data_IF_040237887648
#
_entry.id   IF_040237887648
#
_cell.length_a   1.000
_cell.length_b   1.000
_cell.length_c   1.000
_cell.angle_alpha   90.00
_cell.angle_beta   90.00
_cell.angle_gamma   90.00
#
_symmetry.space_group_name_H-M   'P 1'
#
loop_
_entity.id
_entity.type
_entity.pdbx_description
1 polymer ?
#
# COMPACT_ATOMS: atom_id res chain seq x y z
N UNK A 1 15.14 -11.95 8.20
CA UNK A 1 13.38 -12.47 8.87
C UNK A 1 12.80 -11.10 8.32
N UNK A 2 11.07 -11.01 8.49
CA UNK A 2 10.45 -10.49 8.11
C UNK A 2 10.32 -8.99 8.89
N UNK A 3 10.55 -7.99 7.88
CA UNK A 3 10.61 -6.05 9.13
C UNK A 3 9.35 -5.82 9.21
N UNK A 4 8.61 -5.41 10.42
CA UNK A 4 7.05 -5.26 10.69
C UNK A 4 7.38 -3.46 10.93
N UNK A 5 6.16 -2.95 10.35
CA UNK A 5 5.92 -1.48 11.17
C UNK A 5 6.02 -1.38 12.46
N UNK A 6 6.64 -0.40 12.77
CA UNK A 6 6.26 -0.05 14.79
C UNK A 6 4.77 -0.09 14.78
N UNK A 7 4.10 -0.77 15.72
CA UNK A 7 3.03 -0.64 16.13
C UNK A 7 2.58 -0.22 17.56
N UNK A 8 2.10 0.86 18.14
CA UNK A 8 1.98 1.30 19.62
C UNK A 8 0.50 0.65 19.60
N UNK A 9 0.75 -0.57 21.11
CA UNK A 9 0.01 -0.42 22.14
C UNK A 9 -1.10 -0.21 22.22
N UNK A 10 -0.76 1.37 22.76
CA UNK A 10 -1.73 2.31 23.07
C UNK A 10 -2.60 2.94 21.97
N UNK A 11 -2.59 2.41 20.60
CA UNK A 11 -3.24 2.80 19.49
C UNK A 11 -4.71 2.85 19.75
N UNK A 12 -5.07 3.83 19.71
CA UNK A 12 -6.71 3.67 20.16
C UNK A 12 -7.61 3.86 19.55
N UNK A 13 -7.22 4.16 17.74
CA UNK A 13 -7.94 3.90 16.43
C UNK A 13 -7.26 3.16 15.71
N UNK A 14 -7.81 2.21 14.89
CA UNK A 14 -7.45 1.89 13.66
C UNK A 14 -8.67 2.31 12.66
N UNK A 15 -7.91 3.13 10.92
CA UNK A 15 -9.08 3.43 10.32
C UNK A 15 -8.84 2.85 9.26
N UNK A 16 -9.82 1.75 9.38
CA UNK A 16 -9.75 0.76 8.07
C UNK A 16 -10.05 1.59 6.79
N UNK A 17 -9.00 1.56 5.49
CA UNK A 17 -9.36 2.30 4.62
C UNK A 17 -9.46 1.42 2.99
N UNK A 18 -10.74 1.43 2.87
CA UNK A 18 -11.51 0.19 1.46
C UNK A 18 -10.92 1.34 0.79
N UNK A 19 -9.90 1.52 -0.23
CA UNK A 19 -9.15 2.32 -1.45
C UNK A 19 -10.18 2.47 -2.61
N UNK A 20 -10.93 1.19 -2.63
CA UNK A 20 -12.37 0.49 -3.58
C UNK A 20 -13.30 1.65 -3.65
N UNK A 21 -13.37 2.15 -1.85
CA UNK A 21 -15.00 3.28 -2.05
C UNK A 21 -13.91 4.14 -1.59
N UNK A 22 -13.09 4.39 -1.65
CA UNK A 22 -12.14 5.99 -1.78
C UNK A 22 -12.45 6.36 -2.95
N UNK A 23 -11.68 5.65 -4.47
CA UNK A 23 -11.91 6.42 -5.78
C UNK A 23 -13.21 6.01 -6.32
N UNK A 24 -13.52 7.28 -6.40
CA UNK A 24 -15.11 7.29 -7.25
C UNK A 24 -14.63 7.30 -9.02
N UNK A 25 -15.66 6.92 -9.57
CA UNK A 25 -15.90 6.86 -10.86
C UNK A 25 -16.27 8.62 -11.28
N UNK A 26 -15.26 8.74 -12.10
CA UNK A 26 -15.28 10.36 -12.53
C UNK A 26 -14.52 11.32 -11.78
N UNK A 27 -14.04 10.74 -10.25
CA UNK A 27 -12.58 11.90 -10.24
C UNK A 27 -11.28 12.03 -11.10
N UNK A 28 -10.68 13.09 -10.55
CA UNK A 28 -9.44 12.84 -11.29
C UNK A 28 -8.48 11.62 -11.01
N UNK A 29 -8.26 11.16 -9.33
CA UNK A 29 -8.16 10.28 -8.60
C UNK A 29 -8.41 8.85 -9.24
N UNK A 30 -9.85 8.54 -9.77
CA UNK A 30 -9.86 7.83 -10.59
C UNK A 30 -9.15 7.18 -12.04
N UNK A 31 -9.22 8.45 -12.72
CA UNK A 31 -8.39 8.11 -14.02
C UNK A 31 -7.19 8.33 -13.32
N UNK A 32 -6.30 8.59 -12.66
CA UNK A 32 -5.00 8.71 -12.20
C UNK A 32 -4.63 6.84 -11.95
N UNK A 33 -5.50 6.47 -11.23
CA UNK A 33 -5.49 5.00 -10.49
C UNK A 33 -5.84 4.17 -11.97
N UNK A 34 -6.40 4.39 -12.94
CA UNK A 34 -6.83 3.59 -13.45
C UNK A 34 -5.48 3.32 -14.99
N UNK A 35 -5.04 4.81 -15.41
CA UNK A 35 -3.84 4.95 -16.17
C UNK A 35 -2.87 4.40 -15.57
N UNK A 36 -2.43 4.05 -14.22
CA UNK A 36 -1.36 3.90 -13.74
C UNK A 36 -1.32 2.19 -13.75
N UNK A 37 -2.41 1.75 -13.29
CA UNK A 37 -2.78 0.12 -13.16
C UNK A 37 -2.81 -0.30 -14.29
N UNK A 38 -3.72 0.47 -15.66
CA UNK A 38 -4.12 -0.82 -17.07
C UNK A 38 -3.08 -0.01 -18.34
N UNK A 39 -2.73 1.13 -18.24
CA UNK A 39 -1.92 2.22 -19.72
C UNK A 39 -0.40 1.91 -19.12
N UNK A 40 0.04 2.13 -18.20
CA UNK A 40 1.40 2.43 -18.18
C UNK A 40 2.32 0.94 -17.93
N UNK A 41 2.99 0.77 -18.75
CA UNK A 41 4.43 -0.54 -18.42
C UNK A 41 5.21 -0.06 -17.44
N UNK A 42 5.35 -0.58 -16.04
CA UNK A 42 6.24 0.05 -14.77
C UNK A 42 7.09 -1.02 -15.34
N UNK A 43 6.93 -2.35 -15.11
CA UNK A 43 8.10 -3.43 -15.37
C UNK A 43 9.32 -3.11 -15.26
N UNK A 44 9.79 -2.00 -16.16
CA UNK A 44 11.45 -1.14 -15.67
C UNK A 44 11.70 -0.99 -14.69
N UNK A 45 10.71 -0.72 -13.64
CA UNK A 45 10.85 -0.53 -12.11
C UNK A 45 11.50 -1.70 -11.36
N UNK A 46 10.60 -2.55 -12.02
CA UNK A 46 10.68 -4.08 -11.21
C UNK A 46 12.03 -4.57 -10.32
N UNK A 47 13.09 -4.53 -11.30
CA UNK A 47 14.57 -4.41 -11.21
C UNK A 47 15.43 -3.48 -10.26
N UNK A 48 14.55 -2.33 -9.93
CA UNK A 48 14.80 -1.41 -9.02
C UNK A 48 13.82 -1.80 -7.55
N UNK A 49 13.36 -2.48 -7.26
CA UNK A 49 12.35 -2.57 -6.33
C UNK A 49 13.58 -4.20 -5.13
N UNK A 50 14.61 -3.40 -4.11
CA UNK A 50 15.17 -3.77 -3.20
C UNK A 50 14.39 -4.24 -2.13
N UNK A 51 13.47 -4.85 -1.83
CA UNK A 51 12.22 -5.46 -0.67
C UNK A 51 13.05 -5.54 0.52
N UNK A 52 14.15 -6.60 -0.17
CA UNK A 52 14.72 -7.51 0.69
C UNK A 52 15.94 -7.21 2.06
N UNK A 53 16.16 -5.60 2.44
CA UNK A 53 16.76 -5.60 3.97
C UNK A 53 16.46 -4.07 3.98
N UNK A 54 16.39 -3.26 2.55
CA UNK A 54 15.92 -2.01 2.71
C UNK A 54 14.13 -1.45 2.42
N UNK A 55 13.67 -2.55 2.02
CA UNK A 55 12.68 -2.47 1.56
C UNK A 55 11.10 -1.99 2.79
N UNK A 56 10.00 -1.09 2.14
CA UNK A 56 8.91 -1.24 3.01
C UNK A 56 8.55 -1.79 3.70
N UNK A 57 8.92 -1.41 5.44
CA UNK A 57 8.34 -3.01 6.35
C UNK A 57 6.71 -3.14 5.78
N UNK A 58 6.10 -4.36 6.69
CA UNK A 58 5.08 -5.22 6.48
C UNK A 58 4.08 -4.59 7.92
N UNK A 59 2.80 -4.70 7.52
CA UNK A 59 1.72 -5.17 8.83
C UNK A 59 2.33 -5.88 9.22
N UNK A 60 2.84 -6.42 10.68
CA UNK A 60 2.48 -7.74 11.55
C UNK A 60 1.13 -8.21 11.46
N UNK A 61 0.78 -9.30 11.33
CA UNK A 61 -0.57 -9.96 11.23
C UNK A 61 -1.11 -9.80 12.77
N UNK A 62 -0.25 -9.98 13.98
CA UNK A 62 -1.15 -10.02 15.14
C UNK A 62 -1.65 -8.86 15.25
N UNK A 63 -1.93 -7.52 14.54
CA UNK A 63 -2.42 -6.26 14.38
C UNK A 63 -3.68 -6.72 14.52
N UNK A 64 -3.94 -7.83 13.49
CA UNK A 64 -5.33 -8.06 13.21
C UNK A 64 -6.20 -8.77 13.66
N UNK A 65 -5.60 -9.39 14.89
CA UNK A 65 -5.88 -10.33 16.01
C UNK A 65 -6.12 -9.95 16.88
#
# INVERSE_FOLDING_TARGET
MARYKHYDYNQTKMIPLRFSDQIQPGTFEYTLNHVVDNDLDLSVFESRYRNDYNGAPAYDPAILL
#
